data_IF_497750250232
#
_entry.id   IF_497750250232
#
_cell.length_a   1.000
_cell.length_b   1.000
_cell.length_c   1.000
_cell.angle_alpha   90.00
_cell.angle_beta   90.00
_cell.angle_gamma   90.00
#
_symmetry.space_group_name_H-M   'P 1'
#
loop_
_entity.id
_entity.type
_entity.pdbx_description
1 polymer ?
#
# COMPACT_ATOMS: atom_id res chain seq x y z
N UNK A 1 13.55 28.03 2.82
CA UNK A 1 11.93 28.08 3.06
C UNK A 1 11.46 27.86 1.30
N UNK A 2 10.44 26.48 1.79
CA UNK A 2 9.93 26.11 0.56
C UNK A 2 8.89 26.86 -0.60
N UNK A 3 8.71 26.45 -1.71
CA UNK A 3 8.26 27.71 -2.18
C UNK A 3 6.76 27.08 -2.34
N UNK A 4 5.58 27.38 -1.93
CA UNK A 4 4.17 27.54 -2.16
C UNK A 4 3.64 26.84 -3.22
N UNK A 5 3.20 26.09 -3.99
CA UNK A 5 2.42 25.51 -5.02
C UNK A 5 0.88 25.58 -4.27
N UNK A 6 0.01 26.53 -5.26
CA UNK A 6 -1.36 26.62 -5.09
C UNK A 6 -2.21 26.32 -6.76
N UNK A 7 -1.11 26.36 -7.49
CA UNK A 7 -2.61 25.82 -8.74
C UNK A 7 -1.11 24.78 -9.84
N UNK A 8 -2.26 24.03 -10.65
CA UNK A 8 -1.36 23.19 -11.35
C UNK A 8 -0.59 23.90 -12.33
N UNK A 9 -0.43 25.45 -12.71
CA UNK A 9 0.85 25.91 -13.49
C UNK A 9 1.98 25.93 -12.57
N UNK A 10 1.59 26.31 -11.86
CA UNK A 10 2.84 26.55 -10.31
C UNK A 10 3.77 24.89 -10.31
N UNK A 11 2.64 24.43 -10.47
CA UNK A 11 2.95 22.94 -10.24
C UNK A 11 4.21 22.18 -11.23
N UNK A 12 3.48 22.48 -12.76
CA UNK A 12 4.85 22.28 -13.74
C UNK A 12 5.58 23.31 -13.59
N UNK A 13 5.47 24.37 -13.30
CA UNK A 13 6.25 25.37 -13.18
C UNK A 13 7.76 24.94 -12.29
N UNK A 14 8.39 23.88 -11.47
CA UNK A 14 9.01 23.20 -10.98
C UNK A 14 9.92 23.03 -11.80
N UNK A 15 9.63 21.95 -13.30
CA UNK A 15 10.72 22.23 -14.49
C UNK A 15 11.69 23.38 -14.18
N UNK A 16 11.61 24.39 -13.86
CA UNK A 16 12.30 25.50 -13.96
C UNK A 16 13.37 25.62 -12.89
N UNK A 17 12.95 25.09 -11.66
CA UNK A 17 14.22 25.25 -10.47
C UNK A 17 13.80 23.28 -9.78
N UNK A 18 14.69 22.28 -10.45
CA UNK A 18 14.64 21.49 -9.75
C UNK A 18 15.24 21.00 -8.74
N UNK A 19 15.74 22.09 -7.83
CA UNK A 19 16.45 22.02 -7.04
C UNK A 19 16.51 22.77 -5.57
N UNK A 20 15.01 23.21 -5.73
CA UNK A 20 14.35 23.56 -5.12
C UNK A 20 13.56 22.83 -4.24
N UNK A 21 12.99 23.40 -2.72
CA UNK A 21 12.41 22.53 -1.81
C UNK A 21 10.67 22.96 -2.18
N UNK A 22 9.51 22.44 -2.42
CA UNK A 22 8.22 22.92 -2.47
C UNK A 22 7.22 22.45 -1.37
N UNK A 23 6.11 23.11 -1.12
CA UNK A 23 5.17 22.21 -0.32
C UNK A 23 3.81 22.75 -0.96
N UNK A 24 2.69 21.84 -0.91
CA UNK A 24 1.12 22.29 -1.23
C UNK A 24 0.41 23.30 -0.30
N UNK A 25 0.57 24.42 -0.89
CA UNK A 25 -0.39 25.80 0.06
C UNK A 25 -2.37 24.93 0.23
N UNK A 26 -2.11 24.18 -0.82
CA UNK A 26 -3.68 23.24 -1.05
C UNK A 26 -3.87 21.90 -1.79
N UNK A 27 -5.38 22.06 -1.81
CA UNK A 27 -5.08 20.85 -2.77
C UNK A 27 -5.34 21.19 -4.37
N UNK A 28 -4.92 20.76 -5.51
CA UNK A 28 -4.34 21.29 -6.69
C UNK A 28 -5.38 20.48 -7.65
N UNK A 29 -6.27 21.59 -8.74
CA UNK A 29 -6.94 20.38 -9.84
C UNK A 29 -6.05 20.09 -10.84
N UNK A 30 -5.99 19.25 -11.46
CA UNK A 30 -4.94 18.67 -12.56
C UNK A 30 -5.60 18.59 -13.85
N UNK A 31 -7.43 18.56 -13.67
CA UNK A 31 -8.03 18.03 -14.77
C UNK A 31 -8.11 18.80 -16.22
N UNK A 32 -7.29 20.07 -16.27
CA UNK A 32 -6.63 21.03 -17.29
C UNK A 32 -5.65 20.21 -17.89
N UNK A 33 -4.97 19.64 -17.04
CA UNK A 33 -3.34 18.95 -17.56
C UNK A 33 -4.17 18.03 -19.31
N UNK A 34 -5.24 17.39 -19.11
CA UNK A 34 -5.50 16.97 -20.16
C UNK A 34 -5.52 17.74 -21.02
N UNK A 35 -5.81 18.84 -21.67
CA UNK A 35 -5.39 19.42 -22.76
C UNK A 35 -4.50 20.19 -22.98
N UNK A 36 -3.24 19.57 -22.13
CA UNK A 36 -1.72 20.38 -22.37
C UNK A 36 -1.10 19.59 -23.61
N UNK A 37 0.04 20.37 -23.76
CA UNK A 37 1.12 19.47 -24.74
C UNK A 37 0.61 18.92 -25.93
N UNK A 38 -0.81 19.37 -26.56
CA UNK A 38 -1.19 18.84 -27.61
C UNK A 38 -2.38 17.52 -27.28
N UNK A 39 -2.33 17.40 -26.16
CA UNK A 39 -3.24 15.99 -25.97
C UNK A 39 -2.19 15.07 -24.78
N UNK A 40 -1.20 15.55 -24.55
CA UNK A 40 -0.16 14.62 -23.76
C UNK A 40 -0.06 14.74 -22.45
N UNK A 41 -0.83 15.31 -22.27
CA UNK A 41 -1.04 15.82 -20.59
C UNK A 41 0.21 16.53 -19.78
N UNK A 42 0.25 16.71 -18.58
CA UNK A 42 1.02 17.04 -17.74
C UNK A 42 2.54 16.82 -18.33
N UNK A 43 3.18 17.79 -18.23
CA UNK A 43 4.65 17.21 -19.24
C UNK A 43 5.87 16.52 -17.07
N UNK A 44 6.08 15.37 -17.38
CA UNK A 44 6.62 14.61 -16.06
C UNK A 44 8.02 15.76 -16.04
N UNK A 45 8.19 15.92 -14.65
CA UNK A 45 8.91 16.94 -13.64
C UNK A 45 10.64 15.69 -13.47
N UNK A 46 10.99 15.78 -14.52
CA UNK A 46 12.43 15.09 -14.77
C UNK A 46 13.43 15.62 -13.84
N UNK A 47 14.52 14.57 -13.54
CA UNK A 47 15.66 14.86 -12.83
C UNK A 47 15.54 16.03 -11.25
N UNK A 48 14.24 15.70 -11.07
CA UNK A 48 13.86 16.52 -9.26
C UNK A 48 15.26 16.05 -8.37
N UNK A 49 15.65 17.09 -7.93
CA UNK A 49 16.74 17.13 -6.97
C UNK A 49 16.20 17.64 -5.59
N UNK A 50 14.96 18.73 -5.66
CA UNK A 50 14.78 19.25 -4.06
C UNK A 50 13.89 18.32 -3.31
N UNK A 51 13.13 18.34 -2.51
CA UNK A 51 12.13 17.95 -1.44
C UNK A 51 10.85 18.28 -1.81
N UNK A 52 9.58 17.26 -1.80
CA UNK A 52 8.35 17.81 -2.07
C UNK A 52 7.77 17.65 -0.82
N UNK A 53 6.61 18.15 -0.30
CA UNK A 53 5.85 17.86 0.86
C UNK A 53 4.38 18.50 0.39
N UNK A 54 3.49 17.49 0.60
CA UNK A 54 2.25 17.45 -0.13
C UNK A 54 1.05 18.15 0.95
N UNK A 55 1.74 17.89 2.30
CA UNK A 55 1.01 19.06 3.47
C UNK A 55 -0.24 18.31 3.69
N UNK A 56 -0.56 17.16 3.19
CA UNK A 56 -1.53 16.16 3.52
C UNK A 56 -2.27 16.55 2.39
N UNK A 57 -2.50 17.56 1.23
CA UNK A 57 -3.31 17.65 0.24
C UNK A 57 -3.28 17.13 -0.77
N UNK A 58 -4.18 17.01 -2.04
CA UNK A 58 -3.95 16.00 -2.96
C UNK A 58 -3.67 16.84 -4.37
N UNK A 59 -3.21 16.32 -5.51
CA UNK A 59 -2.90 16.42 -6.92
C UNK A 59 -4.35 15.99 -7.54
N UNK A 60 -5.34 16.14 -7.92
CA UNK A 60 -6.79 15.25 -8.51
C UNK A 60 -6.66 15.54 -10.01
N UNK A 61 -6.98 14.30 -10.56
CA UNK A 61 -7.04 14.65 -12.46
C UNK A 61 -6.11 14.67 -12.94
N UNK A 62 -4.73 14.36 -12.39
CA UNK A 62 -4.10 14.55 -13.09
C UNK A 62 -3.06 13.44 -14.43
N UNK A 63 -3.32 14.18 -15.50
CA UNK A 63 -3.24 13.03 -16.71
C UNK A 63 -2.08 13.43 -17.72
N UNK A 64 -1.27 12.10 -17.46
CA UNK A 64 -0.16 12.21 -18.63
C UNK A 64 -0.40 10.99 -18.94
N UNK A 65 -0.54 11.39 -20.93
CA UNK A 65 -0.79 10.25 -21.87
C UNK A 65 0.68 10.58 -23.34
N UNK A 66 1.74 9.87 -22.98
CA UNK A 66 2.79 9.44 -23.19
C UNK A 66 3.18 7.82 -23.66
N UNK A 67 2.17 7.49 -24.59
CA UNK A 67 2.21 5.76 -24.87
C UNK A 67 3.96 5.58 -25.03
N UNK A 68 4.61 6.66 -26.10
CA UNK A 68 6.12 5.66 -26.79
C UNK A 68 7.10 6.37 -25.65
N UNK A 69 6.96 6.90 -24.58
CA UNK A 69 7.83 7.44 -24.00
C UNK A 69 7.79 7.05 -22.36
N UNK A 70 9.24 6.85 -21.91
CA UNK A 70 9.63 6.39 -20.16
C UNK A 70 9.60 7.78 -19.30
N UNK A 71 9.44 7.26 -18.07
CA UNK A 71 9.64 7.94 -17.03
C UNK A 71 8.10 8.86 -16.79
N UNK A 72 7.17 7.77 -16.83
CA UNK A 72 6.15 8.73 -16.76
C UNK A 72 5.12 8.83 -15.05
N UNK A 73 5.23 9.36 -15.03
CA UNK A 73 4.29 10.28 -13.64
C UNK A 73 4.64 11.91 -13.15
N UNK A 74 4.44 11.86 -11.87
CA UNK A 74 4.51 12.96 -11.90
C UNK A 74 6.02 13.95 -11.66
N UNK A 75 7.36 13.07 -10.87
CA UNK A 75 8.21 12.68 -10.72
C UNK A 75 8.96 12.12 -12.19
N UNK A 76 9.34 11.95 -12.99
CA UNK A 76 9.78 11.26 -14.25
C UNK A 76 10.58 10.48 -13.40
N UNK A 77 11.56 10.96 -13.22
CA UNK A 77 13.08 10.60 -12.73
C UNK A 77 13.54 11.47 -11.04
N UNK A 78 14.09 11.22 -10.19
CA UNK A 78 14.63 12.04 -8.92
C UNK A 78 16.26 11.51 -8.91
N UNK A 79 16.70 12.92 -8.49
CA UNK A 79 18.07 12.75 -8.85
C UNK A 79 18.71 12.08 -7.31
N UNK A 80 20.04 12.20 -7.49
CA UNK A 80 21.26 11.52 -6.50
C UNK A 80 20.96 12.41 -4.99
N UNK A 81 20.63 13.02 -4.85
CA UNK A 81 20.44 14.42 -3.72
C UNK A 81 18.99 15.04 -3.61
N UNK A 82 18.39 14.28 -4.16
CA UNK A 82 16.56 14.32 -3.93
C UNK A 82 16.16 14.43 -2.73
N UNK A 83 15.72 14.73 -1.95
CA UNK A 83 15.02 15.17 -0.62
C UNK A 83 13.70 14.12 -0.56
N UNK A 84 12.86 14.19 0.64
CA UNK A 84 11.73 13.29 0.59
C UNK A 84 10.73 14.16 -0.21
N UNK A 85 9.74 12.73 -0.45
CA UNK A 85 8.79 13.61 -1.04
C UNK A 85 8.01 12.55 -0.32
N UNK A 86 6.62 13.38 0.27
CA UNK A 86 5.94 12.86 1.12
C UNK A 86 4.57 13.77 1.54
N UNK A 87 3.69 13.45 2.07
CA UNK A 87 2.28 13.40 2.58
C UNK A 87 1.49 14.31 1.47
N UNK A 88 1.81 13.27 -0.19
CA UNK A 88 0.57 13.63 -0.82
C UNK A 88 0.11 12.76 -1.73
N UNK A 89 -1.62 12.91 -1.77
CA UNK A 89 -2.40 12.21 -2.93
C UNK A 89 -2.02 12.36 -4.35
N UNK A 90 -2.52 11.51 -4.82
CA UNK A 90 -2.48 11.63 -6.57
C UNK A 90 -3.33 10.88 -6.67
N UNK A 91 -4.71 11.60 -6.83
CA UNK A 91 -5.81 11.41 -6.87
C UNK A 91 -6.82 11.12 -8.41
N UNK A 92 -7.69 10.47 -9.02
CA UNK A 92 -7.79 9.99 -9.89
C UNK A 92 -7.06 10.52 -11.26
N UNK A 93 -6.20 9.42 -11.25
CA UNK A 93 -5.20 9.82 -12.01
C UNK A 93 -5.01 9.26 -13.03
N UNK A 94 -4.44 9.63 -14.49
CA UNK A 94 -4.58 8.75 -15.50
C UNK A 94 -3.34 9.07 -16.30
N UNK A 95 -2.58 8.02 -16.06
CA UNK A 95 -0.92 7.74 -16.63
C UNK A 95 -1.00 6.68 -17.86
N UNK A 96 -0.15 7.08 -18.57
CA UNK A 96 -0.25 6.29 -20.38
C UNK A 96 1.33 6.83 -20.66
N UNK A 97 2.08 5.95 -20.55
CA UNK A 97 3.68 5.97 -20.77
C UNK A 97 3.67 4.43 -21.35
N UNK A 98 5.90 4.58 -21.75
CA UNK A 98 5.80 2.73 -22.08
C UNK A 98 6.82 2.21 -20.93
N UNK A 99 7.72 2.98 -20.51
CA UNK A 99 8.36 1.91 -18.79
C UNK A 99 8.44 2.92 -18.57
N UNK A 100 8.59 2.87 -16.81
CA UNK A 100 8.78 3.53 -15.44
C UNK A 100 7.63 4.17 -15.40
N UNK A 101 6.23 3.79 -15.51
CA UNK A 101 4.73 4.98 -15.63
C UNK A 101 4.78 4.13 -14.06
N UNK A 102 4.10 5.29 -13.28
CA UNK A 102 3.40 5.39 -12.10
C UNK A 102 2.58 6.37 -11.65
N UNK A 103 2.22 6.50 -10.93
CA UNK A 103 1.66 8.05 -10.31
C UNK A 103 2.31 9.10 -9.45
N UNK A 104 3.15 8.56 -9.22
CA UNK A 104 4.36 9.67 -8.17
C UNK A 104 5.28 9.61 -8.98
N UNK A 105 6.06 8.73 -8.87
CA UNK A 105 7.97 8.70 -9.52
C UNK A 105 7.64 7.15 -10.44
N UNK A 106 8.36 7.71 -11.59
CA UNK A 106 8.76 6.76 -12.73
C UNK A 106 10.06 5.76 -12.05
N UNK A 107 11.25 6.75 -11.85
CA UNK A 107 12.02 5.83 -11.44
C UNK A 107 12.90 6.95 -10.49
N UNK A 108 13.32 6.30 -9.12
CA UNK A 108 14.07 6.57 -7.85
C UNK A 108 15.19 6.18 -7.95
N UNK A 109 16.07 6.95 -8.31
CA UNK A 109 17.55 6.91 -8.50
C UNK A 109 18.32 6.73 -6.61
N UNK A 110 19.44 5.79 -6.96
CA UNK A 110 19.90 5.70 -5.74
C UNK A 110 20.30 7.53 -4.97
N UNK A 111 20.34 6.94 -3.94
CA UNK A 111 20.96 8.42 -2.97
C UNK A 111 20.18 7.81 -0.97
N UNK A 112 21.44 9.02 -0.33
CA UNK A 112 21.61 8.57 1.08
C UNK A 112 20.40 9.61 1.37
N UNK A 113 19.61 9.00 1.92
CA UNK A 113 18.29 9.75 3.27
C UNK A 113 17.08 10.48 2.74
N UNK A 114 16.56 9.89 1.34
CA UNK A 114 15.20 10.25 1.00
C UNK A 114 14.19 8.89 1.64
N UNK A 115 13.41 9.43 1.98
CA UNK A 115 12.27 8.56 1.89
C UNK A 115 11.08 9.32 0.98
N UNK A 116 10.15 8.01 0.43
CA UNK A 116 9.30 8.16 0.22
C UNK A 116 7.75 8.08 0.79
N UNK A 117 7.04 8.93 1.74
CA UNK A 117 6.41 8.58 2.88
C UNK A 117 4.72 9.16 2.69
N UNK A 118 4.04 9.07 2.93
CA UNK A 118 2.73 9.11 3.38
C UNK A 118 2.14 9.20 2.36
N UNK A 119 2.18 8.79 1.33
CA UNK A 119 2.01 9.41 -0.26
C UNK A 119 1.43 8.19 -0.91
N UNK A 120 -0.02 8.62 -1.74
CA UNK A 120 -1.07 7.90 -1.83
C UNK A 120 -1.13 7.75 -3.32
N UNK A 121 -2.13 6.67 -4.14
CA UNK A 121 -2.52 7.33 -5.46
C UNK A 121 -3.58 6.19 -5.75
N UNK A 122 -4.37 6.72 -6.57
CA UNK A 122 -5.97 6.27 -7.49
C UNK A 122 -5.92 6.79 -8.22
N UNK A 123 -7.05 5.54 -9.58
CA UNK A 123 -7.02 6.19 -10.82
C UNK A 123 -6.33 4.63 -11.73
N UNK A 124 -5.89 5.28 -12.73
CA UNK A 124 -5.17 4.34 -14.16
C UNK A 124 -4.21 4.90 -14.17
N UNK A 125 -2.91 3.58 -14.22
CA UNK A 125 -1.89 3.39 -14.61
C UNK A 125 -1.45 2.43 -15.77
N UNK A 126 -1.70 2.98 -16.95
CA UNK A 126 -0.99 2.22 -18.09
C UNK A 126 0.50 2.32 -19.04
N UNK A 127 0.80 1.23 -19.12
CA UNK A 127 2.05 0.78 -19.42
C UNK A 127 2.31 -0.20 -20.52
N UNK A 128 3.55 -0.28 -21.32
CA UNK A 128 3.62 -1.18 -22.44
C UNK A 128 5.36 -1.92 -22.10
N UNK A 129 6.22 -1.54 -20.52
CA UNK A 129 7.01 -2.18 -20.80
C UNK A 129 7.33 -2.66 -19.08
N UNK A 130 8.87 -2.07 -18.72
CA UNK A 130 9.27 -2.64 -17.38
C UNK A 130 8.97 -1.14 -16.40
N UNK A 131 8.75 -1.69 -15.21
CA UNK A 131 8.60 -0.80 -14.08
C UNK A 131 7.23 0.03 -14.22
N UNK A 132 6.08 -0.33 -14.47
CA UNK A 132 5.05 -0.26 -14.60
C UNK A 132 3.69 -0.18 -12.94
N UNK A 133 3.78 0.23 -12.06
CA UNK A 133 2.90 -0.09 -10.79
C UNK A 133 2.34 1.47 -10.29
N UNK A 134 1.38 1.32 -9.35
CA UNK A 134 0.41 2.40 -9.19
C UNK A 134 1.18 3.75 -8.10
N UNK A 135 2.37 3.44 -7.40
CA UNK A 135 3.01 4.48 -7.28
C UNK A 135 4.49 4.76 -7.32
N UNK A 136 5.23 4.01 -7.52
CA UNK A 136 6.57 4.14 -7.80
C UNK A 136 6.95 2.92 -9.01
N UNK A 137 7.80 3.40 -10.11
CA UNK A 137 7.87 2.21 -11.18
C UNK A 137 8.94 1.54 -10.83
N UNK A 138 10.27 2.22 -10.95
CA UNK A 138 11.44 1.50 -10.06
C UNK A 138 11.96 2.19 -9.27
N UNK A 139 12.55 1.79 -7.55
CA UNK A 139 12.95 1.97 -6.20
C UNK A 139 14.24 1.89 -6.37
N UNK A 140 14.97 2.68 -5.69
CA UNK A 140 15.95 2.29 -5.20
C UNK A 140 16.35 2.65 -3.25
N UNK A 141 15.11 3.09 -2.97
CA UNK A 141 15.43 3.88 -1.73
C UNK A 141 13.82 3.70 -0.75
N UNK A 142 13.81 3.93 0.48
CA UNK A 142 12.92 3.72 1.48
C UNK A 142 11.27 4.49 0.99
N UNK A 143 10.35 3.34 0.72
CA UNK A 143 8.78 3.80 1.00
C UNK A 143 8.18 3.29 1.76
N UNK A 144 7.36 4.27 2.62
CA UNK A 144 6.82 4.17 4.02
C UNK A 144 5.77 4.85 4.31
N UNK A 145 4.46 3.72 4.70
CA UNK A 145 3.56 4.20 5.23
C UNK A 145 2.66 5.10 3.52
N UNK A 146 2.38 4.37 2.89
CA UNK A 146 2.42 4.31 1.23
C UNK A 146 1.53 3.75 0.57
N UNK A 147 0.61 3.74 -0.22
CA UNK A 147 -0.56 2.94 -1.16
C UNK A 147 -0.77 2.95 -2.44
N UNK A 148 -1.32 2.37 -2.83
CA UNK A 148 -2.12 2.94 -4.25
C UNK A 148 -3.29 1.55 -4.48
N UNK A 149 -4.05 2.51 -4.91
CA UNK A 149 -5.52 1.80 -5.37
C UNK A 149 -5.67 1.70 -6.87
N UNK A 150 -4.77 2.07 -7.92
CA UNK A 150 -4.69 2.38 -9.18
C UNK A 150 -4.93 1.14 -9.82
N UNK A 151 -5.65 1.11 -10.80
CA UNK A 151 -5.72 -0.26 -11.55
C UNK A 151 -4.77 0.07 -13.06
N UNK A 152 -3.72 -0.56 -12.64
CA UNK A 152 -2.51 -1.24 -13.40
C UNK A 152 -2.28 -2.03 -14.31
N UNK A 153 -2.27 -1.58 -15.65
CA UNK A 153 -2.21 -2.61 -16.99
C UNK A 153 -1.00 -2.03 -17.50
N UNK A 154 -0.55 -3.49 -17.67
CA UNK A 154 0.95 -3.84 -18.68
C UNK A 154 0.44 -4.33 -19.89
N UNK A 155 0.52 -4.00 -21.06
CA UNK A 155 0.03 -4.62 -22.48
C UNK A 155 1.36 -5.22 -23.11
N UNK A 156 2.74 -5.24 -22.45
CA UNK A 156 3.12 -5.77 -23.40
C UNK A 156 4.27 -5.13 -24.82
N UNK A 157 5.40 -5.87 -25.23
CA UNK A 157 5.89 -4.83 -25.90
C UNK A 157 7.54 -5.75 -26.11
N UNK A 158 7.90 -5.91 -27.48
CA UNK A 158 9.35 -6.64 -27.49
C UNK A 158 10.16 -5.70 -26.34
N UNK A 159 11.12 -7.02 -26.14
CA UNK A 159 12.63 -6.83 -25.50
C UNK A 159 13.27 -6.72 -24.11
N UNK A 160 12.15 -6.43 -23.23
CA UNK A 160 12.44 -6.57 -21.83
C UNK A 160 11.60 -7.34 -21.02
N UNK A 161 12.28 -7.87 -19.88
CA UNK A 161 11.60 -8.18 -18.77
C UNK A 161 11.46 -7.33 -17.17
N UNK A 162 10.14 -7.31 -16.97
CA UNK A 162 9.29 -6.68 -16.59
C UNK A 162 8.58 -6.68 -15.07
N UNK A 163 8.98 -6.15 -14.19
CA UNK A 163 7.99 -5.66 -12.98
C UNK A 163 6.92 -5.05 -13.02
N UNK A 164 5.71 -5.25 -12.86
CA UNK A 164 4.99 -4.84 -12.92
C UNK A 164 3.54 -5.04 -11.69
N UNK A 165 3.50 -4.08 -11.06
CA UNK A 165 2.73 -4.70 -9.53
C UNK A 165 2.09 -3.38 -8.94
N UNK A 166 0.80 -3.60 -8.27
CA UNK A 166 0.17 -2.29 -7.60
C UNK A 166 0.73 -1.12 -6.96
N UNK A 167 2.02 -1.69 -6.38
CA UNK A 167 2.34 -0.32 -5.81
C UNK A 167 4.02 -0.14 -6.27
N UNK A 168 4.65 -1.01 -6.05
CA UNK A 168 6.50 -0.68 -6.96
C UNK A 168 6.57 -1.77 -7.57
N UNK A 169 6.81 -1.30 -9.54
CA UNK A 169 7.12 -2.57 -10.08
C UNK A 169 8.38 -3.17 -9.85
N UNK A 170 9.59 -2.17 -9.55
CA UNK A 170 10.71 -2.99 -9.41
C UNK A 170 11.37 -2.03 -8.20
N UNK A 171 11.82 -2.81 -7.10
CA UNK A 171 12.87 -2.67 -5.84
C UNK A 171 13.65 -2.89 -5.73
N UNK A 172 14.94 -2.41 -6.28
CA UNK A 172 16.52 -2.63 -6.32
C UNK A 172 17.08 -1.49 -5.16
N UNK A 173 18.70 -2.21 -4.94
CA UNK A 173 19.00 -1.57 -3.78
C UNK A 173 19.02 -2.07 -2.53
N UNK A 174 18.86 -0.86 -1.24
CA UNK A 174 18.12 -1.00 -0.28
C UNK A 174 17.11 -0.51 -0.12
N UNK A 175 16.58 -0.29 -0.93
CA UNK A 175 15.15 0.74 -0.67
C UNK A 175 14.06 -0.46 -0.11
N UNK A 176 13.94 0.33 1.30
CA UNK A 176 13.29 -0.64 1.97
C UNK A 176 11.71 -0.31 1.56
N UNK A 177 10.63 -1.44 1.61
CA UNK A 177 9.15 -0.91 1.80
C UNK A 177 8.94 -1.75 3.19
N UNK A 178 7.74 -0.75 3.64
CA UNK A 178 7.47 -0.59 4.90
C UNK A 178 6.01 -0.51 5.27
N UNK A 179 5.43 -0.86 6.13
CA UNK A 179 3.75 -0.03 6.17
C UNK A 179 3.09 0.02 4.78
N UNK A 180 3.13 -0.84 3.45
CA UNK A 180 2.85 -0.19 2.59
C UNK A 180 1.49 -1.19 1.86
N UNK A 181 0.62 -0.63 0.78
CA UNK A 181 -0.13 -1.60 0.51
C UNK A 181 -0.52 -1.07 -1.05
N UNK A 182 -1.28 -2.43 -1.41
CA UNK A 182 -1.85 -2.10 -2.78
C UNK A 182 -3.35 -2.99 -3.22
N UNK A 183 -4.21 -2.60 -3.60
CA UNK A 183 -5.73 -2.67 -3.25
C UNK A 183 -6.06 -2.43 -5.06
N UNK A 184 -5.63 -2.00 -5.88
CA UNK A 184 -5.80 -2.09 -7.94
C UNK A 184 -5.61 -2.97 -8.13
N UNK A 185 -6.51 -3.85 -8.88
CA UNK A 185 -6.12 -4.85 -9.57
C UNK A 185 -4.74 -4.37 -10.68
N UNK A 186 -4.23 -5.57 -10.76
CA UNK A 186 -2.88 -5.81 -11.57
C UNK A 186 -3.28 -6.66 -13.27
N UNK A 187 -3.64 -5.85 -14.49
CA UNK A 187 -4.11 -6.60 -15.52
C UNK A 187 -1.96 -6.42 -16.46
N UNK A 188 -1.95 -7.64 -16.88
CA UNK A 188 -0.79 -7.94 -17.82
C UNK A 188 -0.94 -8.76 -19.11
N UNK A 189 -0.43 -8.25 -20.12
CA UNK A 189 -0.44 -8.89 -20.95
C UNK A 189 1.42 -9.61 -21.56
N UNK A 190 1.85 -10.61 -22.03
CA UNK A 190 2.99 -10.90 -21.92
C UNK A 190 3.43 -11.58 -23.33
N UNK A 191 4.05 -11.00 -23.88
CA UNK A 191 4.24 -11.08 -25.32
C UNK A 191 5.69 -11.65 -25.85
N UNK A 192 6.88 -11.22 -25.11
CA UNK A 192 8.39 -11.67 -25.58
C UNK A 192 8.94 -12.57 -24.60
N UNK A 193 8.82 -11.63 -23.00
CA UNK A 193 10.04 -11.81 -22.12
C UNK A 193 9.34 -11.92 -20.84
N UNK A 194 10.64 -12.70 -19.81
CA UNK A 194 10.17 -12.94 -18.24
C UNK A 194 8.99 -11.51 -17.95
N UNK A 195 8.18 -11.82 -17.72
CA UNK A 195 7.24 -10.95 -16.81
C UNK A 195 7.18 -11.33 -15.36
N UNK A 196 7.67 -10.38 -14.61
CA UNK A 196 7.79 -10.34 -12.82
C UNK A 196 6.18 -9.28 -12.42
N UNK A 197 5.57 -10.12 -11.74
CA UNK A 197 3.96 -9.63 -11.87
C UNK A 197 3.76 -10.10 -10.43
N UNK A 198 3.26 -9.05 -9.60
CA UNK A 198 3.11 -8.96 -8.11
C UNK A 198 2.20 -8.18 -7.80
N UNK A 199 1.09 -8.25 -6.67
CA UNK A 199 0.22 -7.56 -6.25
C UNK A 199 0.61 -6.11 -5.46
N UNK A 200 1.57 -6.50 -5.02
CA UNK A 200 2.46 -5.54 -4.03
C UNK A 200 3.72 -4.74 -4.60
N UNK A 201 4.70 -6.23 -5.06
CA UNK A 201 5.96 -5.64 -6.26
C UNK A 201 5.97 -6.13 -7.19
N UNK A 202 6.79 -6.28 -8.29
CA UNK A 202 6.90 -6.79 -9.24
C UNK A 202 8.04 -7.46 -9.47
N UNK A 203 9.62 -7.16 -8.73
CA UNK A 203 10.87 -7.75 -8.36
C UNK A 203 11.12 -6.86 -7.14
N UNK A 204 11.95 -7.54 -6.51
CA UNK A 204 12.88 -7.50 -5.50
C UNK A 204 14.47 -8.53 -5.67
N UNK A 205 15.59 -7.88 -6.48
CA UNK A 205 16.82 -8.76 -7.16
C UNK A 205 17.75 -8.30 -5.82
N UNK A 206 17.66 -7.69 -5.07
CA UNK A 206 18.54 -7.25 -4.45
C UNK A 206 18.33 -7.23 -2.62
N UNK A 207 18.99 -6.45 -1.39
CA UNK A 207 18.84 -6.22 -0.37
C UNK A 207 17.38 -5.51 -0.38
N UNK A 208 16.58 -5.35 -0.88
CA UNK A 208 15.37 -4.81 -0.37
C UNK A 208 14.01 -5.17 0.18
N UNK A 209 14.65 -4.71 1.69
CA UNK A 209 13.77 -5.73 2.38
C UNK A 209 12.11 -5.02 2.47
N UNK A 210 10.95 -5.66 2.74
CA UNK A 210 9.61 -5.68 2.60
C UNK A 210 8.84 -6.31 3.94
N UNK A 211 8.49 -5.23 4.74
CA UNK A 211 7.74 -5.60 6.06
C UNK A 211 6.53 -5.02 6.22
N UNK A 212 5.67 -5.82 7.15
CA UNK A 212 4.67 -5.22 7.62
C UNK A 212 3.54 -4.37 6.54
N UNK A 213 3.61 -5.26 5.35
CA UNK A 213 2.91 -4.35 3.83
C UNK A 213 2.00 -5.81 3.32
N UNK A 214 0.79 -5.63 2.56
CA UNK A 214 -0.18 -6.55 2.29
C UNK A 214 -0.32 -6.01 0.48
N UNK A 215 -1.26 -7.19 -0.07
CA UNK A 215 -1.66 -6.66 -1.37
C UNK A 215 -3.13 -7.42 -1.69
N UNK A 216 -4.22 -7.10 -1.72
CA UNK A 216 -5.45 -7.35 -2.04
C UNK A 216 -6.37 -7.27 -3.30
N UNK A 217 -5.64 -6.97 -4.19
CA UNK A 217 -5.84 -6.42 -5.91
C UNK A 217 -5.74 -7.46 -6.14
N UNK A 218 -6.70 -8.00 -7.34
CA UNK A 218 -6.41 -8.64 -8.31
C UNK A 218 -6.07 -9.09 -9.81
N UNK A 219 -4.73 -10.62 -9.83
CA UNK A 219 -3.90 -10.55 -10.94
C UNK A 219 -5.00 -11.43 -11.66
N UNK A 220 -4.41 -10.30 -13.13
CA UNK A 220 -5.15 -11.08 -14.47
C UNK A 220 -3.73 -11.22 -15.15
N UNK A 221 -3.30 -12.18 -15.80
CA UNK A 221 -2.73 -12.04 -16.91
C UNK A 221 -2.79 -13.16 -18.28
N UNK A 222 -2.44 -12.46 -19.02
CA UNK A 222 -2.74 -13.33 -20.45
C UNK A 222 -1.13 -13.51 -21.17
N UNK A 223 -0.94 -14.45 -21.08
CA UNK A 223 0.72 -14.76 -21.38
C UNK A 223 0.67 -16.06 -22.77
N UNK A 224 1.89 -15.39 -23.58
CA UNK A 224 2.05 -15.63 -24.78
C UNK A 224 3.07 -17.11 -24.38
N UNK A 225 4.23 -16.60 -24.71
CA UNK A 225 5.46 -18.03 -24.64
C UNK A 225 6.79 -18.07 -23.78
N UNK A 226 6.11 -17.04 -22.25
CA UNK A 226 7.16 -16.35 -22.22
C UNK A 226 7.61 -17.11 -20.28
N UNK A 227 8.71 -17.22 -19.68
CA UNK A 227 8.62 -17.19 -18.21
C UNK A 227 7.98 -16.34 -17.73
N UNK A 228 7.16 -17.00 -17.01
CA UNK A 228 6.34 -16.35 -15.75
C UNK A 228 6.32 -16.52 -14.41
N UNK A 229 6.50 -15.46 -13.53
CA UNK A 229 6.89 -15.25 -12.27
C UNK A 229 6.21 -13.95 -11.49
N UNK A 230 4.87 -14.96 -10.72
CA UNK A 230 3.76 -14.32 -10.51
C UNK A 230 3.15 -14.36 -8.96
N UNK A 231 3.24 -13.71 -8.51
CA UNK A 231 2.95 -13.80 -7.21
C UNK A 231 1.89 -12.76 -6.79
N UNK A 232 0.72 -13.63 -5.84
CA UNK A 232 0.11 -12.36 -5.23
C UNK A 232 0.36 -11.40 -4.58
N UNK A 233 1.03 -11.42 -3.96
CA UNK A 233 2.40 -10.59 -2.93
C UNK A 233 3.44 -9.81 -4.32
N UNK A 234 4.24 -10.74 -4.10
CA UNK A 234 5.74 -10.77 -4.69
C UNK A 234 6.36 -11.39 -6.18
N UNK A 235 6.59 -10.65 -7.81
CA UNK A 235 6.69 -11.61 -8.70
C UNK A 235 8.15 -12.69 -8.59
N UNK A 236 9.13 -11.87 -8.68
CA UNK A 236 10.71 -12.11 -8.52
C UNK A 236 11.04 -11.81 -7.07
N UNK A 237 11.02 -12.77 -6.08
CA UNK A 237 12.09 -12.42 -4.43
C UNK A 237 13.27 -12.63 -4.36
N UNK A 238 13.79 -12.06 -4.43
CA UNK A 238 15.76 -12.01 -4.29
C UNK A 238 16.64 -11.24 -3.90
N UNK A 239 17.78 -11.69 -3.21
CA UNK A 239 18.64 -10.83 -3.32
C UNK A 239 18.97 -11.06 -1.76
N UNK A 240 20.14 -11.59 -0.81
CA UNK A 240 20.70 -11.78 0.12
C UNK A 240 20.67 -10.82 0.84
N UNK A 241 19.41 -10.74 1.93
CA UNK A 241 19.10 -9.51 2.70
C UNK A 241 17.82 -8.80 2.31
N UNK A 242 17.72 -8.99 1.12
CA UNK A 242 15.97 -8.50 0.68
C UNK A 242 14.72 -9.41 1.18
N UNK A 243 14.95 -9.26 2.53
CA UNK A 243 13.80 -10.45 3.30
C UNK A 243 12.57 -9.95 2.99
N UNK A 244 11.17 -10.59 3.21
CA UNK A 244 10.20 -10.24 3.39
C UNK A 244 9.30 -10.72 4.24
N UNK A 245 8.92 -9.81 5.52
CA UNK A 245 8.35 -10.04 6.87
C UNK A 245 7.09 -9.80 7.14
N UNK A 246 6.49 -10.54 7.77
CA UNK A 246 4.90 -9.82 8.38
C UNK A 246 3.85 -8.94 7.49
N UNK A 247 3.87 -9.82 6.41
CA UNK A 247 3.24 -9.41 4.83
C UNK A 247 1.80 -10.60 4.71
N UNK A 248 1.16 -10.31 4.24
CA UNK A 248 -0.15 -11.00 3.35
C UNK A 248 -0.31 -10.92 2.00
N UNK A 249 -0.74 -11.82 0.90
CA UNK A 249 -1.86 -11.96 -0.24
C UNK A 249 -2.56 -12.22 0.08
N UNK A 250 -4.48 -11.37 -0.60
CA UNK A 250 -5.06 -12.11 -0.52
C UNK A 250 -6.29 -11.60 -2.05
N UNK A 251 -5.86 -11.09 -2.48
CA UNK A 251 -6.04 -11.04 -4.11
C UNK A 251 -6.11 -12.46 -5.31
N UNK A 252 -7.15 -12.61 -5.61
CA UNK A 252 -6.85 -13.52 -6.77
C UNK A 252 -6.13 -13.64 -8.22
N UNK A 253 -5.06 -15.14 -8.14
CA UNK A 253 -3.68 -14.62 -9.47
C UNK A 253 -5.12 -15.52 -10.29
N UNK A 254 -4.78 -14.61 -11.61
CA UNK A 254 -5.37 -15.57 -12.95
C UNK A 254 -4.64 -15.56 -13.73
N UNK A 255 -4.12 -16.75 -14.96
CA UNK A 255 -3.37 -16.49 -15.62
C UNK A 255 -3.61 -17.60 -16.59
N UNK A 256 -3.81 -16.76 -17.71
CA UNK A 256 -4.00 -17.69 -19.21
C UNK A 256 -2.59 -17.88 -20.25
N UNK A 257 -2.38 -18.97 -20.34
CA UNK A 257 -1.52 -19.23 -21.14
C UNK A 257 -1.38 -19.96 -22.26
N UNK A 258 -0.59 -18.95 -23.33
CA UNK A 258 -0.53 -19.63 -24.66
C UNK A 258 0.88 -21.27 -24.78
N UNK A 259 1.92 -20.84 -23.78
CA UNK A 259 2.63 -21.64 -23.48
C UNK A 259 2.98 -22.27 -21.74
N UNK A 260 2.31 -23.37 -21.37
CA UNK A 260 2.50 -23.59 -20.22
C UNK A 260 3.53 -24.50 -19.60
N UNK A 261 4.72 -24.51 -20.32
CA UNK A 261 6.62 -24.79 -20.31
C UNK A 261 7.02 -23.87 -18.96
N UNK A 262 6.47 -22.43 -18.90
CA UNK A 262 7.24 -22.06 -18.38
C UNK A 262 6.63 -20.96 -17.14
N UNK A 263 6.06 -21.29 -16.22
CA UNK A 263 5.43 -20.56 -15.06
C UNK A 263 5.87 -21.15 -14.11
N UNK A 264 5.96 -20.26 -13.18
CA UNK A 264 6.10 -20.21 -11.53
C UNK A 264 5.15 -19.15 -11.09
N UNK A 265 3.97 -19.89 -10.67
CA UNK A 265 2.92 -19.32 -10.06
C UNK A 265 2.51 -19.51 -8.18
N UNK A 266 2.66 -18.38 -7.81
CA UNK A 266 2.44 -18.63 -5.99
C UNK A 266 1.14 -17.80 -5.65
N UNK A 267 0.24 -18.63 -4.59
CA UNK A 267 -0.64 -17.12 -4.20
C UNK A 267 0.46 -15.95 -3.20
N UNK A 268 1.56 -16.10 -3.07
CA UNK A 268 2.31 -14.89 -2.12
C UNK A 268 3.73 -14.77 -2.97
N UNK A 269 4.60 -15.47 -3.52
CA UNK A 269 5.50 -15.06 -4.39
C UNK A 269 5.52 -16.20 -5.69
N UNK A 270 5.95 -15.39 -6.81
CA UNK A 270 6.18 -16.15 -7.81
C UNK A 270 7.32 -17.25 -7.89
N UNK A 271 8.25 -16.66 -7.64
CA UNK A 271 9.66 -17.38 -7.31
C UNK A 271 10.72 -16.94 -5.99
N UNK A 272 11.25 -17.81 -5.33
CA UNK A 272 12.23 -17.04 -4.30
C UNK A 272 13.28 -17.71 -4.51
N UNK A 273 14.15 -16.82 -4.21
CA UNK A 273 16.02 -17.14 -4.78
C UNK A 273 17.01 -16.17 -3.80
N UNK A 274 18.08 -17.25 -2.81
CA UNK A 274 18.52 -16.21 -1.86
C UNK A 274 18.08 -15.45 -1.14
N UNK A 275 16.93 -14.80 -0.51
CA UNK A 275 15.97 -14.26 0.25
C UNK A 275 15.04 -14.91 1.56
N UNK A 276 14.36 -14.56 1.96
CA UNK A 276 13.97 -15.08 2.93
C UNK A 276 12.50 -14.62 3.24
N UNK A 277 11.05 -15.72 3.51
CA UNK A 277 10.25 -15.02 3.60
C UNK A 277 9.69 -15.84 5.23
N UNK A 278 9.13 -14.93 5.93
CA UNK A 278 8.87 -15.23 7.09
C UNK A 278 7.77 -14.39 7.60
N UNK A 279 6.78 -14.95 8.47
CA UNK A 279 5.79 -14.74 9.06
C UNK A 279 4.76 -13.78 8.18
N UNK A 280 4.50 -14.69 6.86
CA UNK A 280 3.44 -14.26 5.98
C UNK A 280 2.68 -15.22 5.55
N UNK A 281 1.63 -14.67 4.79
CA UNK A 281 0.43 -15.69 4.20
C UNK A 281 -0.02 -15.38 3.20
N UNK A 282 -0.43 -15.88 2.23
CA UNK A 282 -1.86 -16.30 0.93
C UNK A 282 -2.81 -16.91 1.08
N UNK A 283 -4.50 -15.79 0.88
CA UNK A 283 -5.26 -16.73 0.79
C UNK A 283 -6.21 -16.57 -0.65
N UNK A 284 -5.71 -15.54 -1.63
CA UNK A 284 -6.34 -15.67 -3.01
C UNK A 284 -6.38 -16.72 -3.52
N UNK A 285 -7.60 -16.92 -4.52
CA UNK A 285 -8.20 -17.87 -5.40
C UNK A 285 -7.09 -18.32 -6.10
N UNK A 286 -6.48 -19.08 -7.01
CA UNK A 286 -5.29 -19.25 -7.97
C UNK A 286 -5.93 -20.36 -9.29
N UNK A 287 -5.97 -19.55 -10.81
CA UNK A 287 -6.83 -20.08 -11.25
C UNK A 287 -5.85 -20.30 -12.75
N UNK A 288 -5.03 -20.88 -13.36
CA UNK A 288 -4.34 -20.91 -14.13
C UNK A 288 -4.60 -22.01 -15.59
N UNK A 289 -3.93 -21.76 -16.43
CA UNK A 289 -3.97 -22.66 -17.62
C UNK A 289 -3.52 -24.46 -16.83
N UNK A 290 -4.17 -25.45 -17.73
CA UNK A 290 -3.55 -26.80 -17.61
C UNK A 290 -2.35 -26.99 -18.40
N UNK A 291 -1.54 -27.38 -17.05
CA UNK A 291 -0.31 -28.29 -17.28
C UNK A 291 1.10 -27.06 -17.21
N UNK A 292 0.44 -25.98 -16.38
CA UNK A 292 2.08 -24.88 -16.19
C UNK A 292 2.31 -25.80 -14.97
N UNK A 293 3.68 -26.06 -14.42
CA UNK A 293 4.36 -26.79 -13.65
C UNK A 293 4.81 -26.46 -12.21
N UNK A 294 4.86 -25.05 -12.50
CA UNK A 294 5.30 -24.63 -10.68
C UNK A 294 4.02 -23.62 -10.38
N UNK A 295 3.32 -24.22 -9.63
CA UNK A 295 1.63 -23.75 -8.95
C UNK A 295 1.92 -24.25 -7.99
N UNK A 296 2.13 -23.52 -6.81
CA UNK A 296 1.66 -23.11 -5.22
C UNK A 296 0.80 -22.17 -4.73
N UNK A 297 0.05 -22.88 -3.43
CA UNK A 297 -0.59 -22.32 -2.85
C UNK A 297 0.00 -20.67 -2.12
N UNK A 298 1.37 -21.02 -1.82
CA UNK A 298 2.23 -19.85 -1.65
C UNK A 298 3.46 -19.28 -2.24
N UNK A 299 4.10 -20.36 -2.48
CA UNK A 299 5.25 -20.08 -3.46
C UNK A 299 4.85 -21.12 -4.62
N UNK A 300 5.21 -20.12 -5.78
CA UNK A 300 5.55 -21.03 -7.08
C UNK A 300 6.67 -21.77 -7.45
N UNK A 301 7.93 -21.51 -7.00
CA UNK A 301 9.40 -22.08 -7.51
C UNK A 301 9.95 -21.65 -5.71
N UNK A 302 10.67 -22.07 -4.79
CA UNK A 302 11.64 -21.75 -3.73
C UNK A 302 12.90 -22.66 -4.04
N UNK A 303 14.18 -21.66 -4.11
CA UNK A 303 14.83 -22.08 -3.81
C UNK A 303 16.13 -21.88 -2.16
N UNK A 304 14.89 -21.13 -1.52
CA UNK A 304 15.65 -20.49 -0.34
C UNK A 304 14.24 -20.56 0.78
N UNK A 305 14.84 -20.24 1.72
CA UNK A 305 14.11 -19.92 3.44
C UNK A 305 12.63 -19.65 3.64
N UNK A 306 11.78 -19.88 3.34
CA UNK A 306 10.23 -19.78 3.93
C UNK A 306 9.88 -20.08 5.36
N UNK A 307 9.72 -19.09 6.57
CA UNK A 307 9.85 -20.14 7.46
C UNK A 307 8.01 -19.18 7.99
N UNK A 308 7.62 -20.02 8.63
CA UNK A 308 6.29 -19.70 9.74
C UNK A 308 5.37 -18.71 8.43
N UNK A 309 5.17 -19.44 7.80
CA UNK A 309 4.76 -18.65 6.70
C UNK A 309 3.32 -19.96 5.95
N UNK A 310 2.00 -19.57 5.81
CA UNK A 310 0.76 -20.05 5.71
C UNK A 310 -0.23 -19.66 4.13
N UNK A 311 -0.72 -20.93 4.04
CA UNK A 311 -1.87 -20.47 2.84
C UNK A 311 -2.76 -21.09 2.93
N UNK A 312 -3.64 -20.38 2.47
CA UNK A 312 -5.41 -21.26 2.76
C UNK A 312 -5.76 -22.43 1.79
N UNK A 313 -5.91 -23.61 2.07
CA UNK A 313 -6.02 -24.72 0.84
C UNK A 313 -7.29 -24.79 0.28
N UNK A 314 -8.28 -24.10 0.55
CA UNK A 314 -9.71 -24.34 0.17
C UNK A 314 -9.74 -22.74 -0.56
N UNK A 315 -9.43 -21.27 -0.03
CA UNK A 315 -9.77 -20.54 -1.01
C UNK A 315 -8.90 -20.45 -2.30
N UNK A 316 -7.60 -20.43 -1.81
CA UNK A 316 -6.35 -20.94 -2.98
C UNK A 316 -6.67 -21.62 -4.14
N UNK A 317 -7.84 -22.95 -3.37
CA UNK A 317 -7.65 -23.71 -4.66
C UNK A 317 -6.95 -24.81 -4.59
N UNK A 318 -5.98 -24.96 -4.55
CA UNK A 318 -4.13 -25.34 -4.38
C UNK A 318 -4.35 -26.61 -3.45
N UNK A 319 -3.45 -27.51 -3.45
CA UNK A 319 -3.66 -28.49 -2.89
C UNK A 319 -1.88 -28.83 -2.12
N UNK A 320 -1.18 -27.93 -3.02
CA UNK A 320 0.24 -27.91 -2.87
C UNK A 320 1.12 -26.64 -3.07
N UNK A 321 2.44 -26.53 -2.55
CA UNK A 321 2.54 -25.03 -2.57
C UNK A 321 4.79 -25.72 -2.51
N UNK A 322 5.44 -24.87 -3.40
CA UNK A 322 6.74 -25.34 -2.76
C UNK A 322 7.52 -24.40 -1.41
N UNK A 323 7.27 -24.76 -0.35
CA UNK A 323 7.27 -23.86 0.49
C UNK A 323 6.21 -23.34 1.43
N UNK A 324 6.25 -22.77 2.29
CA UNK A 324 5.25 -22.39 3.22
C UNK A 324 3.89 -23.97 4.01
N UNK A 325 3.60 -23.81 4.92
CA UNK A 325 2.37 -24.66 5.21
C UNK A 325 0.98 -24.36 5.14
N UNK A 326 0.25 -25.36 4.35
CA UNK A 326 -1.31 -25.29 3.81
C UNK A 326 -2.12 -25.46 5.68
N UNK A 327 -3.14 -24.50 5.21
CA UNK A 327 -3.72 -24.50 6.43
C UNK A 327 -5.29 -24.40 5.83
N UNK A 328 -6.60 -25.19 6.14
CA UNK A 328 -7.88 -24.93 6.24
C UNK A 328 -8.11 -23.05 6.22
N UNK A 329 -8.98 -22.80 5.82
CA UNK A 329 -9.70 -21.78 5.81
C UNK A 329 -10.23 -21.44 7.62
N UNK A 330 -10.78 -23.07 8.32
CA UNK A 330 -10.99 -22.58 9.56
C UNK A 330 -9.64 -22.42 10.45
N UNK A 331 -8.16 -23.17 10.41
CA UNK A 331 -7.17 -22.96 10.67
C UNK A 331 -6.70 -21.44 10.76
N UNK A 332 -6.71 -21.14 9.26
CA UNK A 332 -6.55 -19.55 9.37
C UNK A 332 -7.30 -18.44 9.54
N UNK A 333 -8.16 -18.59 10.30
CA UNK A 333 -9.19 -17.87 10.67
C UNK A 333 -9.40 -18.27 12.34
N UNK A 334 -8.05 -18.90 12.84
CA UNK A 334 -8.09 -18.96 14.53
C UNK A 334 -6.47 -18.85 14.57
N UNK A 335 -6.76 -17.85 15.94
CA UNK A 335 -5.43 -16.77 16.34
C UNK A 335 -4.07 -17.99 16.33
N UNK A 336 -4.88 -18.88 17.76
CA UNK A 336 -4.09 -20.08 17.70
C UNK A 336 -2.91 -20.52 16.48
N UNK A 337 -3.28 -20.90 15.46
CA UNK A 337 -2.63 -20.95 13.93
C UNK A 337 -1.36 -20.07 14.02
N UNK A 338 -1.06 -19.05 14.36
CA UNK A 338 -0.59 -18.32 14.30
C UNK A 338 1.17 -18.04 15.54
N UNK A 339 -0.01 -17.74 16.43
CA UNK A 339 0.36 -17.92 17.71
C UNK A 339 1.53 -19.17 18.28
N UNK A 340 0.92 -19.89 17.65
CA UNK A 340 1.96 -21.48 17.92
C UNK A 340 2.89 -21.79 16.73
N UNK A 341 3.09 -20.69 15.77
CA UNK A 341 4.42 -20.50 15.19
C UNK A 341 5.23 -19.33 15.19
N UNK A 342 4.89 -18.71 16.74
CA UNK A 342 5.39 -17.77 16.89
C UNK A 342 5.36 -16.44 16.61
N UNK A 343 4.30 -15.86 15.71
CA UNK A 343 3.82 -14.63 15.44
C UNK A 343 3.59 -13.71 16.51
N UNK A 344 3.91 -12.67 16.74
CA UNK A 344 3.56 -11.72 17.54
C UNK A 344 2.06 -11.14 17.56
N UNK A 345 1.23 -11.23 18.29
CA UNK A 345 0.03 -10.46 18.40
C UNK A 345 -0.49 -9.66 19.27
N UNK A 346 0.90 -9.34 20.20
CA UNK A 346 0.69 -7.83 21.00
C UNK A 346 0.65 -6.68 20.39
N UNK A 347 1.51 -6.59 19.19
CA UNK A 347 2.26 -5.59 18.13
C UNK A 347 2.51 -5.71 17.11
N UNK A 348 2.08 -6.91 16.49
CA UNK A 348 2.38 -6.74 14.39
C UNK A 348 0.67 -7.13 14.03
N UNK A 349 0.34 -8.16 14.78
CA UNK A 349 -0.81 -8.95 13.80
C UNK A 349 -2.19 -8.95 15.10
N UNK A 350 -3.15 -8.50 14.41
CA UNK A 350 -4.42 -9.58 14.84
C UNK A 350 -5.16 -10.38 14.25
N UNK A 351 -6.44 -10.78 14.66
CA UNK A 351 -7.17 -11.51 13.89
C UNK A 351 -8.82 -11.10 14.59
N UNK A 352 -9.76 -10.68 14.07
CA UNK A 352 -10.84 -10.58 14.46
C UNK A 352 -12.36 -10.92 13.19
N UNK A 353 -12.92 -11.72 13.63
CA UNK A 353 -14.04 -12.58 12.77
C UNK A 353 -14.65 -11.53 11.84
N UNK A 354 -14.99 -10.08 12.22
CA UNK A 354 -15.41 -9.03 11.18
C UNK A 354 -14.38 -8.19 10.66
N UNK A 355 -13.23 -8.80 10.16
CA UNK A 355 -11.96 -7.90 10.29
C UNK A 355 -11.52 -8.14 8.73
N UNK A 356 -11.09 -8.31 7.71
CA UNK A 356 -10.33 -8.98 6.35
C UNK A 356 -10.79 -10.02 6.66
N UNK A 357 -12.16 -10.94 6.51
CA UNK A 357 -12.69 -11.78 6.15
C UNK A 357 -12.90 -12.69 7.70
N UNK A 358 -11.91 -12.02 8.82
CA UNK A 358 -11.63 -13.64 9.71
C UNK A 358 -10.19 -13.39 10.07
N UNK A 359 -9.49 -13.37 8.73
CA UNK A 359 -7.68 -13.68 9.02
C UNK A 359 -7.33 -12.71 9.62
N UNK A 360 -6.02 -12.97 9.77
CA UNK A 360 -4.78 -12.12 10.76
C UNK A 360 -5.07 -11.12 9.61
N UNK A 361 -4.42 -9.70 10.26
CA UNK A 361 -4.44 -8.41 9.73
C UNK A 361 -3.62 -7.77 10.82
N UNK A 362 -2.55 -6.86 9.83
CA UNK A 362 -1.49 -5.86 10.26
C UNK A 362 -2.28 -4.63 11.32
N UNK A 363 -1.46 -4.54 12.33
CA UNK A 363 -2.29 -3.88 13.48
C UNK A 363 -2.09 -2.24 12.95
N UNK A 364 -0.85 -1.77 12.54
CA UNK A 364 -0.93 -0.66 11.51
C UNK A 364 -1.68 0.09 10.43
N UNK A 365 -2.54 -1.18 10.37
CA UNK A 365 -3.49 -1.30 9.08
C UNK A 365 -4.88 -0.48 9.50
N UNK A 366 -5.08 -0.24 10.71
CA UNK A 366 -6.54 -0.14 11.33
C UNK A 366 -6.09 1.94 11.50
N UNK A 367 -7.11 2.70 11.23
CA UNK A 367 -7.26 3.92 11.86
C UNK A 367 -8.57 4.31 12.52
N UNK A 368 -8.64 3.59 13.74
CA UNK A 368 -9.35 3.71 14.88
C UNK A 368 -9.54 5.41 15.64
N UNK A 369 -11.07 6.51 14.94
CA UNK A 369 -11.35 7.56 15.27
C UNK A 369 -12.55 7.36 16.15
N UNK A 370 -12.64 7.85 17.71
CA UNK A 370 -13.60 7.83 18.31
C UNK A 370 -14.03 9.71 18.21
N UNK A 371 -15.01 9.76 17.82
CA UNK A 371 -15.54 10.77 17.93
C UNK A 371 -16.36 11.02 18.85
N UNK A 372 -16.49 12.23 19.98
CA UNK A 372 -17.84 12.17 20.81
C UNK A 372 -18.60 13.79 20.59
N UNK A 373 -19.51 13.89 20.51
CA UNK A 373 -20.55 15.17 20.88
C UNK A 373 -21.77 14.95 21.70
N UNK A 374 -21.25 15.76 23.69
CA UNK A 374 -22.31 15.50 24.09
C UNK A 374 -22.81 13.56 24.28
N UNK A 375 -23.63 13.11 24.30
CA UNK A 375 -24.38 11.48 24.48
C UNK A 375 -23.94 10.41 23.40
N UNK A 376 -23.36 11.48 22.34
CA UNK A 376 -23.06 10.71 21.24
C UNK A 376 -21.64 10.20 20.91
N UNK A 377 -21.61 9.16 20.75
CA UNK A 377 -20.31 8.88 20.58
C UNK A 377 -20.13 7.93 19.01
N UNK A 378 -19.17 7.83 18.19
CA UNK A 378 -19.27 7.42 16.90
C UNK A 378 -18.06 7.08 16.80
N UNK A 379 -17.82 5.43 16.49
CA UNK A 379 -16.66 4.75 16.12
C UNK A 379 -16.32 4.69 14.85
N UNK A 380 -15.30 5.26 14.49
CA UNK A 380 -14.66 4.69 13.14
C UNK A 380 -13.73 3.61 13.05
N UNK A 381 -13.97 2.74 12.46
CA UNK A 381 -12.88 1.65 11.94
C UNK A 381 -12.50 2.00 10.86
N UNK A 382 -11.82 2.68 9.77
CA UNK A 382 -11.47 2.45 8.53
C UNK A 382 -10.54 1.57 8.18
N UNK A 383 -11.17 0.14 7.43
CA UNK A 383 -9.92 -0.33 6.22
C UNK A 383 -9.24 0.39 5.17
N UNK A 384 -8.13 0.17 4.77
CA UNK A 384 -7.06 0.44 3.87
C UNK A 384 -8.33 0.95 2.82
N UNK A 385 -8.53 2.62 2.50
CA UNK A 385 -9.14 3.06 1.59
C UNK A 385 -10.98 2.59 1.37
N UNK A 386 -10.84 1.51 1.65
CA UNK A 386 -12.57 1.39 1.91
C UNK A 386 -13.57 1.25 3.17
N UNK A 387 -14.97 2.22 2.58
CA UNK A 387 -15.62 2.69 3.97
C UNK A 387 -15.70 2.08 4.65
N UNK A 388 -15.58 1.16 5.58
CA UNK A 388 -16.36 -0.29 6.42
C UNK A 388 -16.98 0.99 8.04
N UNK A 389 -18.12 1.28 8.15
CA UNK A 389 -18.56 1.88 9.83
C UNK A 389 -19.23 0.70 10.30
N UNK A 390 -18.60 0.65 11.26
CA UNK A 390 -18.42 -0.38 12.29
C UNK A 390 -19.31 0.23 13.27
N UNK A 391 -20.61 0.74 12.49
CA UNK A 391 -21.72 0.79 14.12
C UNK A 391 -21.84 2.32 14.54
N UNK A 392 -22.81 2.75 14.96
CA UNK A 392 -23.64 3.73 15.54
C UNK A 392 -24.48 3.29 16.95
N UNK A 393 -23.68 3.93 17.96
CA UNK A 393 -24.74 3.53 18.99
C UNK A 393 -25.54 4.66 19.60
N UNK A 394 -26.30 4.89 18.52
CA UNK A 394 -26.91 5.91 18.63
C UNK A 394 -28.71 5.03 18.29
N UNK A 395 -29.04 4.79 19.56
CA UNK A 395 -30.28 4.99 19.86
C UNK A 395 -30.76 6.19 19.57
N UNK A 396 -31.63 6.58 18.45
CA UNK A 396 -32.19 7.89 18.27
C UNK A 396 -31.64 8.66 17.25
N UNK A 397 -31.01 8.71 16.24
CA UNK A 397 -31.35 9.73 15.24
C UNK A 397 -31.17 9.39 13.81
N UNK A 398 -32.59 9.75 12.98
CA UNK A 398 -32.95 8.99 11.25
C UNK A 398 -32.01 10.06 10.44
N UNK A 399 -30.98 10.78 10.82
CA UNK A 399 -30.24 11.76 9.94
C UNK A 399 -28.99 11.75 9.54
N UNK A 400 -28.56 10.65 9.89
CA UNK A 400 -26.95 10.14 9.79
C UNK A 400 -26.21 10.84 8.52
N UNK A 401 -25.14 11.51 9.37
CA UNK A 401 -23.97 12.44 8.07
C UNK A 401 -23.06 11.93 8.98
N UNK A 402 -22.29 11.06 7.05
CA UNK A 402 -21.45 10.48 7.18
C UNK A 402 -19.99 11.09 7.60
N UNK A 403 -19.41 10.62 7.75
CA UNK A 403 -18.22 10.98 8.46
C UNK A 403 -16.51 10.30 7.75
N UNK A 404 -15.78 10.92 6.96
CA UNK A 404 -14.73 10.16 6.98
C UNK A 404 -13.00 10.75 7.16
N UNK A 405 -12.09 10.26 7.08
CA UNK A 405 -10.78 10.93 6.94
C UNK A 405 -10.43 11.44 6.42
N UNK A 406 -9.63 12.30 4.90
CA UNK A 406 -8.80 11.94 4.01
C UNK A 406 -6.90 13.13 4.56
N UNK A 407 -6.44 12.11 4.99
CA UNK A 407 -5.31 12.57 5.72
C UNK A 407 -5.23 12.86 6.89
N UNK A 408 -4.96 14.28 7.32
CA UNK A 408 -5.23 15.11 8.47
C UNK A 408 -6.65 15.64 8.83
N UNK A 409 -7.32 15.47 7.91
CA UNK A 409 -9.00 16.29 7.46
C UNK A 409 -9.75 15.39 8.14
N UNK A 410 -11.01 15.83 8.29
CA UNK A 410 -12.14 15.71 8.82
C UNK A 410 -13.14 16.02 7.88
N UNK A 411 -13.81 15.27 6.77
CA UNK A 411 -14.90 15.11 6.00
C UNK A 411 -16.26 14.90 6.08
N UNK A 412 -17.35 15.49 6.06
CA UNK A 412 -18.74 15.64 6.11
C UNK A 412 -19.21 15.32 5.43
N UNK A 413 -19.91 14.20 4.88
CA UNK A 413 -20.88 13.53 3.80
C UNK A 413 -21.98 13.97 3.85
N UNK A 414 -23.08 13.70 3.38
CA UNK A 414 -24.77 12.86 3.33
C UNK A 414 -24.85 11.66 2.77
N UNK A 415 -25.84 11.10 2.80
CA UNK A 415 -26.28 10.08 2.56
C UNK A 415 -26.05 9.44 1.34
N UNK A 416 -25.50 10.28 0.60
CA UNK A 416 -25.37 9.82 -0.96
C UNK A 416 -24.12 10.49 -0.75
N UNK A 417 -23.29 10.84 -0.19
CA UNK A 417 -21.54 11.17 -0.80
C UNK A 417 -21.27 11.91 -1.42
N UNK A 418 -22.03 13.08 -1.29
CA UNK A 418 -21.56 14.48 -1.53
C UNK A 418 -20.91 15.30 -0.14
N UNK A 419 -20.00 16.05 -0.29
CA UNK A 419 -19.19 16.85 0.53
C UNK A 419 -20.11 17.75 0.93
N UNK A 420 -20.40 17.43 2.80
CA UNK A 420 -21.05 19.02 3.21
C UNK A 420 -20.23 19.93 3.87
N UNK A 421 -19.46 19.29 3.87
CA UNK A 421 -18.50 20.48 4.82
C UNK A 421 -16.96 20.12 4.81
N UNK A 422 -16.01 20.83 5.27
CA UNK A 422 -14.45 20.67 5.36
C UNK A 422 -13.88 21.21 7.04
N UNK A 423 -14.65 20.52 8.08
CA UNK A 423 -13.53 21.45 9.09
C UNK A 423 -13.09 20.59 10.09
N UNK A 424 -11.73 20.39 10.27
CA UNK A 424 -10.83 19.78 11.25
C UNK A 424 -9.39 19.59 10.57
N UNK A 425 -8.16 19.86 11.22
CA UNK A 425 -6.82 19.53 11.41
C UNK A 425 -6.22 19.12 12.94
N UNK A 426 -5.75 18.12 12.48
CA UNK A 426 -5.05 17.65 14.27
C UNK A 426 -3.82 18.43 14.11
N UNK A 427 -3.50 18.88 15.41
CA UNK A 427 -1.95 19.66 15.13
C UNK A 427 -1.30 19.33 16.35
N UNK A 428 -0.47 18.44 16.88
CA UNK A 428 0.69 18.69 18.16
C UNK A 428 0.77 17.27 18.89
N UNK A 429 2.35 16.69 18.70
CA UNK A 429 3.12 16.47 19.49
C UNK A 429 2.85 15.43 20.53
N UNK A 430 4.11 14.56 21.05
CA UNK A 430 5.20 13.19 21.15
C UNK A 430 5.11 12.81 22.70
N UNK A 431 5.57 11.57 22.84
CA UNK A 431 6.01 10.86 24.20
C UNK A 431 4.98 9.75 24.77
N UNK A 432 5.73 8.10 24.68
CA UNK A 432 5.42 7.14 24.80
C UNK A 432 5.13 6.10 25.95
N UNK A 433 4.00 5.18 25.54
CA UNK A 433 3.55 3.80 26.07
C UNK A 433 2.47 3.92 27.80
N UNK A 434 2.05 2.50 27.81
CA UNK A 434 0.54 1.95 27.28
C UNK A 434 -0.45 1.31 27.98
N UNK A 435 -1.70 2.19 28.16
CA UNK A 435 -2.68 1.83 28.90
C UNK A 435 -4.10 1.94 28.14
N UNK A 436 -4.85 0.99 28.32
CA UNK A 436 -6.22 0.80 27.29
C UNK A 436 -7.19 1.59 28.87
N UNK A 437 -6.72 3.05 28.76
CA UNK A 437 -7.75 3.98 30.09
C UNK A 437 -9.38 4.26 29.41
N UNK A 438 -10.29 4.13 30.56
CA UNK A 438 -11.77 4.68 29.62
C UNK A 438 -12.54 5.59 31.09
N UNK A 439 -12.74 6.53 30.55
CA UNK A 439 -13.54 7.42 31.12
C UNK A 439 -14.86 7.55 31.81
N UNK A 440 -15.37 7.80 32.91
CA UNK A 440 -17.03 7.66 32.99
C UNK A 440 -16.88 9.30 33.78
N UNK A 441 -18.24 9.76 34.03
CA UNK A 441 -18.96 10.71 34.34
C UNK A 441 -18.55 11.13 35.69
N UNK A 442 -17.97 10.33 36.67
CA UNK A 442 -17.24 10.54 37.66
C UNK A 442 -15.85 10.03 38.29
N UNK A 443 -15.30 8.84 37.24
CA UNK A 443 -14.01 8.46 37.57
C UNK A 443 -13.23 7.82 36.58
N UNK A 444 -11.95 7.42 36.53
CA UNK A 444 -10.83 6.87 35.86
C UNK A 444 -11.21 4.83 36.13
N UNK A 445 -11.06 4.17 35.25
CA UNK A 445 -11.43 2.87 35.39
C UNK A 445 -10.48 2.55 34.67
N UNK A 446 -9.34 1.23 34.97
CA UNK A 446 -8.29 1.02 34.81
C UNK A 446 -8.02 -0.71 35.22
N UNK A 447 -7.29 -1.41 34.04
CA UNK A 447 -6.91 -2.60 34.79
C UNK A 447 -5.09 -2.81 35.01
N UNK A 448 -5.22 -3.44 36.20
CA UNK A 448 -4.03 -3.36 36.92
C UNK A 448 -3.05 -4.18 35.97
N UNK A 449 -1.51 -4.33 36.44
CA UNK A 449 -0.63 -5.32 35.98
C UNK A 449 -0.84 -6.42 36.24
N UNK A 450 -1.98 -6.82 37.00
CA UNK A 450 -2.26 -8.18 37.75
C UNK A 450 -3.39 -9.13 36.60
N UNK A 451 -4.23 -7.92 36.36
CA UNK A 451 -5.06 -7.86 35.75
C UNK A 451 -6.64 -7.69 36.09
N UNK A 452 -6.84 -7.27 36.95
CA UNK A 452 -7.65 -6.67 38.20
C UNK A 452 -8.35 -5.45 37.66
N UNK A 453 -9.38 -4.99 37.72
CA UNK A 453 -10.54 -3.62 37.49
C UNK A 453 -10.37 -3.07 38.70
N UNK A 454 -9.98 -1.39 38.52
CA UNK A 454 -9.54 -0.73 39.75
C UNK A 454 -9.92 1.03 38.98
N UNK A 455 -10.22 1.48 40.19
CA UNK A 455 -11.12 2.96 39.84
C UNK A 455 -10.31 4.30 40.35
N UNK A 456 -10.11 5.13 39.94
CA UNK A 456 -9.71 6.19 40.26
C UNK A 456 -10.54 7.55 40.35
N UNK A 457 -11.45 8.12 41.64
CA UNK A 457 -12.37 9.49 41.62
C UNK A 457 -11.81 10.18 40.82
N UNK A 458 -12.31 11.35 39.71
CA UNK A 458 -12.10 12.33 39.44
C UNK A 458 -11.93 13.76 40.45
N UNK A 459 -12.20 13.42 41.14
CA UNK A 459 -12.04 14.72 41.88
C UNK A 459 -10.75 15.07 43.02
N UNK A 460 -9.90 13.64 43.13
CA UNK A 460 -8.34 13.72 43.23
C UNK A 460 -7.56 14.21 42.16
N UNK A 461 -8.06 14.96 41.06
CA UNK A 461 -7.27 15.13 39.62
C UNK A 461 -6.94 16.32 39.50
N UNK A 462 -6.39 16.88 40.68
CA UNK A 462 -6.03 18.56 40.53
C UNK A 462 -4.55 18.82 40.49
N UNK A 463 -4.69 19.33 39.16
CA UNK A 463 -3.14 19.55 38.43
C UNK A 463 -1.87 19.15 38.56
N UNK A 464 -1.56 18.62 37.02
CA UNK A 464 -0.14 17.94 36.93
C UNK A 464 -0.67 16.12 37.09
N UNK A 465 -0.03 15.70 36.49
CA UNK A 465 0.07 13.94 35.97
C UNK A 465 -1.46 13.54 35.07
N UNK A 466 -1.40 12.74 34.08
CA UNK A 466 -2.16 12.12 33.47
C UNK A 466 -2.52 13.44 31.96
N UNK A 467 -1.67 13.42 30.87
CA UNK A 467 -1.69 13.63 29.66
C UNK A 467 -0.95 13.45 28.61
N UNK A 468 -0.67 12.04 28.48
CA UNK A 468 0.12 11.93 27.25
C UNK A 468 -0.23 10.38 26.75
N UNK A 469 -0.79 10.47 26.12
CA UNK A 469 -0.38 9.28 25.13
C UNK A 469 -0.95 8.94 23.48
N UNK A 470 -0.90 9.78 22.50
CA UNK A 470 -0.94 9.42 21.35
C UNK A 470 0.45 9.52 20.75
N UNK A 471 1.09 8.69 20.79
CA UNK A 471 2.13 8.83 19.87
C UNK A 471 2.55 7.80 19.01
N UNK A 472 2.70 8.32 17.32
CA UNK A 472 3.58 7.93 15.87
C UNK A 472 4.72 7.27 17.27
N UNK A 473 5.38 6.35 17.14
CA UNK A 473 6.67 5.86 16.98
C UNK A 473 7.49 5.90 15.58
N UNK A 474 7.90 6.80 15.41
CA UNK A 474 8.80 7.26 14.56
C UNK A 474 9.75 7.02 14.13
#
# INVERSE_FOLDING_TARGET
MATVITDVTQLQAMENDLTEDYELGGNIDASATSGWNGGLGFDPILAFNGSFDGNGYTINDLFINRPTEGYVALFGWTNTSCGNIQNVGIVDCDMSGKFDVAALIGYHLPAVGSVVSNCYSTGSIAGTQFGIAGLVGYNFRAITDCYSTCSVTCTGGAGHARGTAGLVGYNDGAGAITRCYASGNVTATSDANVSLIGGLVGSIPSTGQITLSFATGNISVTAGTTTLEIGGFGGFCAGAGGDITNCYARGSVTVSAGDTSLGNIGGFAGSLQNSTIDDCYSTGAISVTEGIPNVGGFCGINSDTITNCFWDTQTSGMATSDGGTGKTTAQMKTEATFTDAGWEFATIWRIKSTFNDGYPYLRWGLFSIWLESGDTRVHFISEFGEKVISGSDTGVDTTAKLLFVQGQYLHWVDLSGNEIRKRGRLTGITGKTPFDTWINKEKVDYIDANGDERYLPLTSITNSAFLNEVIFNG
#
